data_IF_524569935202
#
_entry.id   IF_524569935202
#
_cell.length_a   1.000
_cell.length_b   1.000
_cell.length_c   1.000
_cell.angle_alpha   90.00
_cell.angle_beta   90.00
_cell.angle_gamma   90.00
#
_symmetry.space_group_name_H-M   'P 1'
#
loop_
_entity.id
_entity.type
_entity.pdbx_description
1 polymer ?
#
# COMPACT_ATOMS: atom_id res chain seq x y z
N UNK A 1 14.51 -19.87 38.25
CA UNK A 1 13.88 -19.74 36.86
C UNK A 1 15.63 -19.34 36.60
N UNK A 2 16.18 -20.62 36.34
CA UNK A 2 18.00 -20.43 35.38
C UNK A 2 18.76 -19.64 36.91
N UNK A 3 19.51 -20.59 37.26
CA UNK A 3 20.75 -20.04 38.40
C UNK A 3 21.83 -19.45 37.33
N UNK A 4 21.84 -18.33 36.60
CA UNK A 4 22.74 -18.18 35.94
C UNK A 4 22.73 -16.98 35.58
N UNK A 5 24.11 -16.21 35.60
CA UNK A 5 24.07 -14.91 35.09
C UNK A 5 24.33 -14.63 33.33
N UNK A 6 23.93 -13.36 33.48
CA UNK A 6 24.21 -12.74 31.42
C UNK A 6 25.53 -13.21 31.32
N UNK A 7 25.56 -13.62 30.06
CA UNK A 7 27.00 -14.19 29.50
C UNK A 7 28.03 -12.75 29.40
N UNK A 8 27.34 -11.99 29.22
CA UNK A 8 28.31 -10.58 29.00
C UNK A 8 27.40 -9.11 29.13
N UNK A 9 27.94 -8.43 30.49
CA UNK A 9 27.64 -7.11 30.94
C UNK A 9 27.55 -6.25 29.86
N UNK A 10 28.66 -6.26 29.35
CA UNK A 10 29.47 -4.86 28.35
C UNK A 10 28.59 -5.02 27.13
N UNK A 11 28.11 -6.36 26.36
CA UNK A 11 27.66 -6.79 25.63
C UNK A 11 25.83 -6.03 25.63
N UNK A 12 25.42 -6.53 26.95
CA UNK A 12 24.19 -5.53 27.80
C UNK A 12 24.22 -4.24 26.98
N UNK A 13 25.00 -3.84 27.71
CA UNK A 13 25.20 -2.51 27.90
C UNK A 13 25.38 -1.79 26.63
N UNK A 14 26.30 -2.05 25.66
CA UNK A 14 26.45 -2.24 23.98
C UNK A 14 25.44 -1.78 23.42
N UNK A 15 24.37 -2.99 23.65
CA UNK A 15 22.79 -3.14 23.00
C UNK A 15 22.36 -2.46 23.45
N UNK A 16 21.87 -1.59 24.62
CA UNK A 16 21.22 -1.05 25.45
C UNK A 16 21.72 0.39 24.58
N UNK A 17 22.62 1.14 24.41
CA UNK A 17 23.03 2.00 24.12
C UNK A 17 23.22 2.09 22.60
N UNK A 18 23.55 1.53 21.60
CA UNK A 18 23.39 1.16 20.64
C UNK A 18 22.05 1.32 20.21
N UNK A 19 21.11 0.41 20.47
CA UNK A 19 19.89 0.42 20.67
C UNK A 19 18.53 1.61 20.63
N UNK A 20 19.24 2.27 22.12
CA UNK A 20 18.44 3.88 22.14
C UNK A 20 19.26 4.82 21.48
N UNK A 21 20.24 4.67 20.66
CA UNK A 21 20.60 6.07 19.92
C UNK A 21 20.08 5.49 18.35
N UNK A 22 19.59 4.01 17.94
CA UNK A 22 19.84 3.95 16.70
C UNK A 22 18.10 4.16 16.78
N UNK A 23 17.45 4.22 17.68
CA UNK A 23 15.90 4.64 17.73
C UNK A 23 16.02 6.21 17.91
N UNK A 24 16.36 6.83 18.76
CA UNK A 24 16.59 8.33 18.69
C UNK A 24 16.85 8.55 16.95
N UNK A 25 18.03 8.47 16.67
CA UNK A 25 18.31 8.29 14.80
C UNK A 25 17.25 8.18 13.82
N UNK A 26 16.64 7.51 14.63
CA UNK A 26 15.31 6.81 13.64
C UNK A 26 14.28 8.03 13.41
N UNK A 27 13.65 8.06 15.09
CA UNK A 27 12.50 8.62 15.24
C UNK A 27 12.43 10.26 15.01
N UNK A 28 14.02 10.54 15.23
CA UNK A 28 14.09 12.72 15.03
C UNK A 28 13.59 12.74 13.71
N UNK A 29 14.79 12.03 12.87
CA UNK A 29 14.40 12.80 11.05
C UNK A 29 13.00 11.75 10.86
N UNK A 30 12.20 10.72 11.04
CA UNK A 30 11.25 10.64 10.76
C UNK A 30 9.90 11.84 10.91
N UNK A 31 10.14 12.36 12.29
CA UNK A 31 9.02 13.98 12.58
C UNK A 31 9.55 15.11 11.59
N UNK A 32 10.24 15.38 11.57
CA UNK A 32 11.14 16.42 10.80
C UNK A 32 10.47 15.88 9.48
N UNK A 33 10.56 15.09 8.63
CA UNK A 33 10.33 14.61 7.58
C UNK A 33 8.97 15.02 7.22
N UNK A 34 8.21 14.78 8.29
CA UNK A 34 6.87 14.50 8.39
C UNK A 34 6.58 16.09 8.39
N UNK A 35 7.01 17.05 8.90
CA UNK A 35 6.92 18.37 9.42
C UNK A 35 7.29 19.21 7.91
N UNK A 36 8.52 18.52 7.42
CA UNK A 36 9.17 19.47 6.47
C UNK A 36 8.10 19.01 4.98
N UNK A 37 7.86 17.81 4.57
CA UNK A 37 6.32 17.61 3.63
C UNK A 37 5.26 18.28 3.92
N UNK A 38 4.95 18.20 5.04
CA UNK A 38 3.60 18.65 5.21
C UNK A 38 3.43 20.33 5.15
N UNK A 39 4.64 21.25 5.68
CA UNK A 39 4.68 22.47 4.95
C UNK A 39 4.85 22.36 3.68
N UNK A 40 5.47 22.21 2.87
CA UNK A 40 5.90 21.74 1.39
C UNK A 40 4.43 21.78 0.62
N UNK A 41 3.90 20.58 0.78
CA UNK A 41 2.59 20.49 0.41
C UNK A 41 1.80 21.39 0.27
N UNK A 42 1.21 22.54 1.34
CA UNK A 42 0.63 23.33 1.56
C UNK A 42 1.21 24.43 1.55
N UNK A 43 2.45 24.60 0.42
CA UNK A 43 3.28 25.85 0.21
C UNK A 43 2.29 26.43 -0.78
N UNK A 44 1.89 27.95 -1.17
CA UNK A 44 1.37 28.27 -1.91
C UNK A 44 1.61 29.88 -2.56
N UNK A 45 1.95 29.94 -3.75
CA UNK A 45 1.98 31.25 -4.38
C UNK A 45 0.56 32.37 -4.11
N UNK A 46 1.65 33.36 -4.30
CA UNK A 46 -0.13 34.45 -4.35
C UNK A 46 -1.29 34.71 -5.47
N UNK A 47 -0.83 33.76 -6.59
CA UNK A 47 -1.67 33.75 -7.74
C UNK A 47 -2.47 31.75 -7.25
N UNK A 48 -2.25 31.36 -5.72
CA UNK A 48 -2.84 30.09 -6.17
C UNK A 48 -2.05 28.64 -6.47
N UNK A 49 -1.28 29.00 -7.11
CA UNK A 49 -0.50 27.61 -7.52
C UNK A 49 0.40 27.13 -6.61
N UNK A 50 0.63 26.00 -6.38
CA UNK A 50 1.29 24.87 -5.49
C UNK A 50 3.01 25.56 -5.75
N UNK A 51 4.21 25.98 -4.73
CA UNK A 51 5.34 26.10 -4.45
C UNK A 51 5.89 25.32 -4.51
N UNK A 52 5.46 24.00 -4.55
CA UNK A 52 6.41 22.75 -5.14
C UNK A 52 5.22 21.89 -5.51
N UNK A 53 4.86 22.38 -6.82
CA UNK A 53 3.85 21.46 -7.26
C UNK A 53 4.59 20.06 -8.06
N UNK A 54 5.71 20.20 -8.35
CA UNK A 54 6.34 18.72 -8.45
C UNK A 54 6.15 18.08 -7.27
N UNK A 55 6.14 16.68 -7.01
CA UNK A 55 5.81 15.82 -6.10
C UNK A 55 7.57 15.23 -5.57
N UNK A 56 8.15 15.47 -6.84
CA UNK A 56 9.73 14.75 -6.64
C UNK A 56 10.88 15.87 -5.66
N UNK A 57 10.46 17.19 -5.94
CA UNK A 57 11.06 18.35 -5.42
C UNK A 57 10.62 17.75 -3.67
N UNK A 58 9.46 17.21 -3.16
CA UNK A 58 9.42 17.37 -1.46
C UNK A 58 9.77 16.24 -1.08
N UNK A 59 10.45 15.15 -2.60
CA UNK A 59 10.95 13.48 -2.11
C UNK A 59 12.25 14.32 -1.71
N UNK A 60 13.09 14.79 -2.68
CA UNK A 60 14.00 15.17 -2.75
C UNK A 60 14.81 15.71 -1.63
N UNK A 61 14.08 16.64 -0.94
CA UNK A 61 14.22 17.16 0.18
C UNK A 61 14.59 16.50 1.41
N UNK A 62 13.93 15.64 1.11
CA UNK A 62 13.65 14.23 2.62
C UNK A 62 14.54 13.32 2.77
N UNK A 63 15.12 13.20 1.25
CA UNK A 63 16.00 11.84 1.34
C UNK A 63 16.98 11.81 2.03
N UNK A 64 17.98 12.87 2.55
CA UNK A 64 18.72 13.13 3.60
C UNK A 64 18.16 12.47 4.97
N UNK A 65 16.65 12.50 5.63
CA UNK A 65 16.78 12.15 6.49
C UNK A 65 16.03 10.47 6.14
N UNK A 66 15.49 9.90 5.18
CA UNK A 66 15.77 8.18 5.33
C UNK A 66 17.07 7.85 5.02
N UNK A 67 17.93 8.44 5.03
CA UNK A 67 19.46 8.11 5.24
C UNK A 67 19.88 8.07 6.55
N UNK A 68 19.59 9.04 7.24
CA UNK A 68 19.87 8.70 9.01
C UNK A 68 19.08 8.15 9.44
N UNK A 69 17.59 7.82 9.10
CA UNK A 69 16.81 6.48 9.71
C UNK A 69 17.36 5.35 9.57
N UNK A 70 18.29 4.96 7.97
CA UNK A 70 18.66 4.22 7.33
C UNK A 70 19.69 3.27 8.55
N UNK A 71 20.62 4.64 9.16
CA UNK A 71 21.77 4.56 9.60
C UNK A 71 21.14 3.80 10.81
N UNK A 72 20.10 4.73 11.99
CA UNK A 72 19.62 4.95 12.82
C UNK A 72 18.74 3.22 12.99
N UNK A 73 18.47 2.55 11.79
CA UNK A 73 17.75 1.08 12.06
C UNK A 73 18.82 0.01 11.87
N UNK A 74 20.00 0.50 11.29
CA UNK A 74 21.01 -0.88 11.18
C UNK A 74 21.86 -0.96 12.50
N UNK A 75 21.98 0.65 13.01
CA UNK A 75 22.39 0.47 14.58
C UNK A 75 21.66 -0.18 15.34
N UNK A 76 19.81 -0.11 15.67
CA UNK A 76 19.29 -1.08 16.13
C UNK A 76 19.40 -2.33 15.86
N UNK A 77 19.37 -3.11 14.61
CA UNK A 77 19.58 -4.37 14.32
C UNK A 77 20.56 -4.85 14.46
N UNK A 78 21.76 -4.06 14.54
CA UNK A 78 23.08 -4.30 15.27
C UNK A 78 23.32 -4.49 16.74
N UNK A 79 22.44 -3.72 17.20
CA UNK A 79 22.36 -4.08 18.72
C UNK A 79 21.74 -5.03 19.27
N UNK A 80 20.23 -5.64 18.36
CA UNK A 80 19.78 -6.75 18.75
C UNK A 80 19.97 -8.11 18.44
N UNK A 81 20.67 -8.03 17.25
CA UNK A 81 21.67 -9.30 17.13
C UNK A 81 22.81 -9.60 17.87
N UNK A 82 23.68 -8.28 19.03
CA UNK A 82 24.16 -8.98 20.03
C UNK A 82 23.55 -8.80 21.03
N UNK A 83 21.79 -8.78 21.51
CA UNK A 83 21.36 -8.70 22.45
C UNK A 83 20.58 -10.26 22.24
N UNK A 84 20.51 -10.70 20.95
CA UNK A 84 19.92 -11.94 20.78
C UNK A 84 21.36 -13.09 21.16
N UNK A 85 22.33 -12.86 20.95
CA UNK A 85 24.11 -13.25 21.05
C UNK A 85 23.79 -13.74 22.55
N UNK A 86 23.64 -12.82 23.36
CA UNK A 86 24.28 -12.93 24.59
C UNK A 86 23.13 -13.39 25.03
N UNK A 87 21.95 -13.74 24.63
CA UNK A 87 20.62 -13.96 25.57
C UNK A 87 21.03 -15.60 25.06
N UNK A 88 21.33 -15.71 23.82
CA UNK A 88 21.39 -17.71 23.50
C UNK A 88 22.67 -18.21 24.21
N UNK A 89 23.45 -17.28 24.59
CA UNK A 89 24.92 -17.95 24.93
C UNK A 89 24.45 -17.89 26.37
N UNK A 90 23.73 -16.68 27.41
CA UNK A 90 23.07 -17.62 28.48
C UNK A 90 22.25 -18.38 28.57
N UNK A 91 21.72 -18.88 27.57
CA UNK A 91 20.55 -19.77 27.73
C UNK A 91 21.32 -21.27 27.82
N UNK A 92 22.28 -21.17 26.93
CA UNK A 92 23.37 -22.68 26.10
C UNK A 92 24.48 -22.51 27.55
N UNK A 93 24.95 -21.61 28.20
CA UNK A 93 25.42 -22.10 29.86
C UNK A 93 24.59 -22.47 30.98
N UNK A 94 23.29 -22.22 30.59
CA UNK A 94 22.83 -22.78 31.69
C UNK A 94 22.68 -23.51 32.44
N UNK A 95 22.97 -24.20 33.51
CA UNK A 95 22.56 -25.21 34.31
C UNK A 95 21.41 -25.60 34.48
N UNK A 96 21.14 -26.77 34.24
CA UNK A 96 19.78 -27.59 34.33
C UNK A 96 19.15 -27.31 36.49
N UNK A 97 18.49 -26.32 36.52
CA UNK A 97 18.10 -25.75 37.57
C UNK A 97 16.83 -27.59 38.11
N UNK A 98 17.50 -28.31 39.07
CA UNK A 98 16.18 -29.35 39.27
C UNK A 98 15.22 -28.16 39.61
N UNK A 99 13.84 -28.96 39.44
CA UNK A 99 12.63 -28.80 39.38
C UNK A 99 12.39 -28.95 41.46
N UNK A 100 12.57 -28.51 41.57
CA UNK A 100 11.99 -27.99 43.10
C UNK A 100 10.46 -28.19 43.12
N UNK A 101 9.38 -29.08 43.52
CA UNK A 101 8.45 -28.86 43.30
C UNK A 101 8.10 -27.65 43.66
N UNK A 102 8.34 -26.02 43.25
CA UNK A 102 7.25 -25.09 43.38
C UNK A 102 5.77 -25.10 42.96
N UNK A 103 5.25 -25.78 44.43
CA UNK A 103 3.76 -25.51 44.59
C UNK A 103 3.52 -23.74 44.73
N UNK A 104 2.85 -23.21 43.69
CA UNK A 104 2.30 -21.72 43.87
C UNK A 104 1.93 -21.89 45.50
N UNK A 105 2.24 -21.18 46.55
CA UNK A 105 2.07 -21.45 47.83
C UNK A 105 0.30 -21.07 47.81
N UNK A 106 -0.44 -22.09 48.61
CA UNK A 106 -1.83 -21.82 48.53
C UNK A 106 -2.25 -20.36 48.95
N UNK A 107 -3.64 -20.64 47.81
CA UNK A 107 -4.03 -19.03 47.42
C UNK A 107 -4.23 -18.69 48.88
N UNK A 108 -3.88 -17.56 49.42
CA UNK A 108 -3.74 -17.18 50.52
C UNK A 108 -5.50 -16.42 50.44
N UNK A 109 -6.50 -16.93 52.19
CA UNK A 109 -7.33 -16.21 51.81
C UNK A 109 -7.35 -14.87 51.88
N UNK A 110 -7.68 -13.95 51.26
CA UNK A 110 -7.66 -12.63 51.05
C UNK A 110 -8.81 -11.98 52.47
N UNK A 111 -8.46 -11.54 53.31
CA UNK A 111 -9.09 -10.99 54.13
C UNK A 111 -10.08 -10.07 54.16
N UNK A 112 -11.27 -9.86 54.73
CA UNK A 112 -11.73 -8.46 54.21
C UNK A 112 -11.21 -7.11 54.63
N UNK A 113 -10.21 -7.12 55.93
CA UNK A 113 -9.74 -5.79 56.01
C UNK A 113 -8.41 -5.64 54.99
N UNK A 114 -7.88 -6.58 54.29
CA UNK A 114 -7.09 -6.22 53.13
C UNK A 114 -8.27 -5.50 51.73
N UNK A 115 -8.67 -5.76 52.18
CA UNK A 115 -10.42 -5.08 50.68
C UNK A 115 -11.10 -4.13 51.25
N UNK A 116 -10.74 -3.33 52.43
CA UNK A 116 -11.13 -2.96 52.79
C UNK A 116 -10.48 -1.06 52.59
N UNK A 117 -11.65 -0.15 51.35
CA UNK A 117 -11.51 1.06 50.51
C UNK A 117 -11.05 0.29 49.29
N UNK A 118 -11.07 -0.79 48.77
CA UNK A 118 -10.56 -0.81 47.44
C UNK A 118 -11.52 -0.79 46.29
N UNK A 119 -11.08 0.05 45.34
CA UNK A 119 -11.97 0.85 44.32
C UNK A 119 -12.43 -0.22 43.16
N UNK A 120 -13.21 -0.15 42.81
CA UNK A 120 -13.90 -1.33 41.11
C UNK A 120 -12.84 -1.92 40.11
N UNK A 121 -11.85 -1.07 40.02
CA UNK A 121 -10.36 -1.07 39.52
C UNK A 121 -10.10 -2.53 39.95
N UNK A 122 -9.47 -2.40 41.18
CA UNK A 122 -8.50 -3.31 41.84
C UNK A 122 -9.41 -4.59 42.21
N UNK A 123 -10.79 -4.67 41.90
CA UNK A 123 -11.48 -5.59 42.28
C UNK A 123 -12.22 -6.34 40.62
N UNK A 124 -11.63 -5.66 39.70
CA UNK A 124 -11.69 -6.41 38.15
C UNK A 124 -10.12 -6.96 38.38
N UNK A 125 -8.91 -6.10 38.48
CA UNK A 125 -7.44 -6.96 38.32
C UNK A 125 -7.45 -8.04 38.88
N UNK A 126 -8.12 -8.45 40.07
CA UNK A 126 -8.12 -9.65 40.46
C UNK A 126 -9.01 -10.93 39.90
N UNK A 127 -9.50 -10.66 38.73
CA UNK A 127 -10.63 -10.96 38.63
C UNK A 127 -10.37 -11.17 37.20
N UNK A 128 -8.99 -12.26 36.31
CA UNK A 128 -8.86 -12.40 35.27
C UNK A 128 -9.83 -12.96 34.50
N UNK A 129 -10.47 -13.54 34.82
CA UNK A 129 -11.71 -14.03 33.59
C UNK A 129 -12.80 -12.86 33.64
N UNK A 130 -13.21 -12.35 34.45
CA UNK A 130 -14.04 -11.47 34.57
C UNK A 130 -13.90 -10.05 34.02
N UNK A 131 -12.11 -9.52 33.67
CA UNK A 131 -11.70 -8.41 33.11
C UNK A 131 -11.22 -9.16 31.61
N UNK A 132 -11.32 -10.49 31.43
CA UNK A 132 -11.37 -10.65 29.86
C UNK A 132 -12.56 -10.34 29.69
N UNK A 133 -13.79 -10.90 30.11
CA UNK A 133 -14.92 -11.08 29.21
C UNK A 133 -15.40 -9.25 29.16
N UNK A 134 -14.95 -8.76 30.07
CA UNK A 134 -15.68 -7.13 30.01
C UNK A 134 -14.69 -6.52 28.89
N UNK A 135 -13.24 -6.77 29.09
CA UNK A 135 -12.65 -6.44 27.79
C UNK A 135 -12.94 -7.06 26.37
N UNK A 136 -13.36 -8.03 26.49
CA UNK A 136 -13.92 -8.46 25.09
C UNK A 136 -14.87 -7.84 24.67
N UNK A 137 -16.09 -7.66 25.69
CA UNK A 137 -17.18 -7.01 25.41
C UNK A 137 -16.89 -5.13 24.83
N UNK A 138 -15.99 -4.75 25.73
CA UNK A 138 -15.67 -3.21 25.52
C UNK A 138 -14.99 -3.20 23.87
N UNK A 139 -14.06 -4.13 23.59
CA UNK A 139 -13.65 -4.35 22.15
C UNK A 139 -14.60 -4.51 21.35
N UNK A 140 -15.73 -5.31 21.25
CA UNK A 140 -16.62 -6.00 19.99
C UNK A 140 -17.42 -4.61 20.05
N UNK A 141 -17.86 -3.86 21.17
CA UNK A 141 -18.96 -2.70 21.02
C UNK A 141 -18.18 -1.70 20.16
N UNK A 142 -17.19 -1.81 20.08
CA UNK A 142 -16.55 -0.60 18.97
C UNK A 142 -16.60 -1.26 17.85
N UNK A 143 -16.01 -2.11 17.54
CA UNK A 143 -16.19 -3.14 16.15
C UNK A 143 -17.54 -2.69 15.78
N UNK A 144 -18.90 -3.52 16.24
CA UNK A 144 -20.06 -2.97 15.93
C UNK A 144 -20.30 -1.89 15.77
N UNK A 145 -20.39 -0.56 16.36
CA UNK A 145 -20.66 0.28 16.23
C UNK A 145 -20.02 1.17 15.19
N UNK A 146 -18.34 0.72 14.58
CA UNK A 146 -17.61 1.08 13.29
C UNK A 146 -18.10 0.48 12.27
N UNK A 147 -18.38 -0.85 12.12
CA UNK A 147 -18.49 -2.11 10.95
C UNK A 147 -19.61 -2.29 10.46
N UNK A 148 -20.64 -2.22 11.54
CA UNK A 148 -21.98 -2.72 11.03
C UNK A 148 -23.28 -1.32 10.68
N UNK A 149 -23.21 -0.05 11.14
CA UNK A 149 -24.24 0.89 10.41
C UNK A 149 -23.17 0.97 8.55
N UNK A 150 -21.79 0.89 8.45
CA UNK A 150 -21.19 1.07 7.38
C UNK A 150 -21.39 0.20 6.08
N UNK A 151 -22.26 -1.52 6.95
CA UNK A 151 -22.53 -2.38 5.99
C UNK A 151 -23.87 -2.42 5.90
N UNK A 152 -24.65 -1.78 6.73
CA UNK A 152 -26.33 -2.19 6.57
C UNK A 152 -26.61 -0.43 6.13
N UNK A 153 -26.20 0.72 5.55
CA UNK A 153 -26.84 1.47 5.63
C UNK A 153 -26.13 2.29 4.11
N UNK A 154 -27.05 1.60 3.42
CA UNK A 154 -26.63 2.04 2.13
C UNK A 154 -26.74 3.05 1.67
N UNK A 155 -26.94 4.46 2.11
CA UNK A 155 -27.07 5.55 2.08
C UNK A 155 -25.77 6.29 2.42
N UNK A 156 -24.93 5.16 2.72
CA UNK A 156 -23.15 5.80 3.46
C UNK A 156 -22.94 5.76 2.20
N UNK A 157 -22.65 4.61 1.32
CA UNK A 157 -21.96 4.21 0.08
C UNK A 157 -22.71 4.47 -0.96
N UNK A 158 -23.20 5.43 -1.62
CA UNK A 158 -23.74 6.45 -2.80
C UNK A 158 -22.85 6.08 -3.93
N UNK A 159 -23.65 4.76 -4.56
CA UNK A 159 -23.11 3.91 -5.81
C UNK A 159 -23.11 5.32 -6.79
N UNK A 160 -22.23 5.82 -7.67
CA UNK A 160 -21.92 6.78 -8.85
C UNK A 160 -22.41 5.68 -9.73
N UNK A 161 -23.66 6.34 -10.95
CA UNK A 161 -23.80 5.72 -12.06
C UNK A 161 -22.76 5.29 -13.23
N UNK A 162 -22.09 6.37 -13.28
CA UNK A 162 -20.85 6.42 -14.13
C UNK A 162 -20.18 5.57 -13.65
N UNK A 163 -19.38 5.07 -12.57
CA UNK A 163 -19.07 4.06 -11.99
C UNK A 163 -19.21 2.96 -12.32
N UNK A 164 -18.18 2.35 -13.57
CA UNK A 164 -18.44 0.97 -13.95
C UNK A 164 -17.14 0.19 -13.86
N UNK A 165 -17.64 -1.41 -13.50
CA UNK A 165 -16.86 -2.61 -13.15
C UNK A 165 -15.58 -2.26 -14.35
N UNK A 166 -14.16 -2.74 -13.91
CA UNK A 166 -13.11 -2.72 -14.53
C UNK A 166 -13.05 -3.94 -15.53
N UNK A 167 -12.83 -3.62 -16.87
CA UNK A 167 -12.61 -4.39 -17.53
C UNK A 167 -11.51 -5.39 -17.22
N UNK A 168 -11.83 -6.68 -18.40
CA UNK A 168 -11.24 -7.95 -17.34
C UNK A 168 -9.67 -7.65 -17.64
N UNK A 169 -9.27 -7.04 -18.73
CA UNK A 169 -7.59 -6.47 -18.70
C UNK A 169 -6.79 -5.50 -17.41
N UNK A 170 -8.30 -4.32 -17.10
CA UNK A 170 -8.10 -3.41 -16.14
C UNK A 170 -8.08 -4.09 -14.73
N UNK A 171 -8.80 -5.08 -14.57
CA UNK A 171 -8.85 -6.24 -13.31
C UNK A 171 -7.46 -6.87 -13.64
N UNK A 172 -7.05 -7.33 -14.37
CA UNK A 172 -5.86 -8.15 -14.38
C UNK A 172 -4.81 -7.29 -13.80
N UNK A 173 -4.63 -6.04 -14.43
CA UNK A 173 -3.70 -5.05 -13.85
C UNK A 173 -4.00 -4.49 -12.92
N UNK A 174 -4.77 -4.65 -12.49
CA UNK A 174 -5.05 -3.70 -10.83
C UNK A 174 -4.81 -5.32 -9.34
N UNK A 175 -4.68 -6.43 -10.35
CA UNK A 175 -3.92 -7.44 -9.39
C UNK A 175 -2.30 -7.33 -9.58
N UNK A 176 -1.77 -6.70 -10.87
CA UNK A 176 -0.39 -6.89 -11.06
C UNK A 176 -0.08 -6.06 -9.57
N UNK A 177 -1.06 -4.49 -10.43
CA UNK A 177 -0.62 -3.31 -9.67
C UNK A 177 -0.83 -3.84 -7.51
N UNK A 178 -1.32 -4.51 -7.33
CA UNK A 178 -1.36 -5.55 -6.25
C UNK A 178 -0.18 -6.67 -5.29
N UNK A 179 0.33 -7.14 -7.06
CA UNK A 179 1.24 -8.22 -6.28
C UNK A 179 2.86 -7.32 -6.45
N UNK A 180 2.67 -6.01 -7.23
CA UNK A 180 4.04 -5.40 -7.10
C UNK A 180 4.44 -4.48 -5.91
N UNK A 181 3.24 -4.45 -4.88
CA UNK A 181 2.98 -3.83 -4.00
C UNK A 181 3.43 -2.21 -3.98
N UNK A 182 2.44 -1.79 -5.46
CA UNK A 182 2.57 -0.28 -5.58
C UNK A 182 1.69 0.31 -4.94
N UNK A 183 0.30 -0.24 -3.71
CA UNK A 183 0.04 0.70 -3.16
C UNK A 183 1.10 1.28 -1.42
N UNK A 184 2.63 0.40 -1.40
CA UNK A 184 3.09 0.42 -0.61
C UNK A 184 3.78 2.18 -0.91
N UNK A 185 3.68 2.17 -2.02
CA UNK A 185 4.49 3.67 -2.32
C UNK A 185 3.20 4.85 -2.99
N UNK A 186 2.71 4.43 -3.27
CA UNK A 186 1.35 5.12 -3.74
C UNK A 186 -0.48 5.12 -3.46
N UNK A 187 -0.72 6.10 -2.84
CA UNK A 187 -2.31 5.95 -2.85
C UNK A 187 -3.21 6.11 -3.75
N UNK A 188 -4.26 5.53 -3.69
CA UNK A 188 -5.31 6.36 -4.60
C UNK A 188 -6.86 6.48 -3.22
N UNK A 189 -6.18 8.02 -3.17
CA UNK A 189 -7.12 8.39 -1.95
C UNK A 189 -6.94 9.88 -2.20
N UNK A 190 -7.30 10.83 -2.73
CA UNK A 190 -6.83 12.28 -2.50
C UNK A 190 -7.68 12.69 -1.87
N UNK A 191 -8.01 13.50 -0.52
CA UNK A 191 -8.12 14.13 0.35
C UNK A 191 -8.92 15.66 0.40
N UNK A 192 -10.14 15.66 0.80
CA UNK A 192 -10.76 17.06 0.59
C UNK A 192 -10.06 18.37 1.08
N UNK A 193 -8.87 18.22 0.89
CA UNK A 193 -7.50 19.68 0.99
C UNK A 193 -7.75 20.36 -0.70
N UNK A 194 -7.37 21.18 -0.16
CA UNK A 194 -7.13 22.46 -1.65
C UNK A 194 -5.98 22.13 -2.02
N UNK A 195 -5.07 21.49 -1.39
CA UNK A 195 -3.38 21.40 -1.79
C UNK A 195 -3.54 20.11 -2.45
N UNK A 196 -4.34 19.22 -2.14
CA UNK A 196 -4.46 17.90 -3.03
C UNK A 196 -4.88 17.89 -4.38
N UNK A 197 -6.17 19.07 -4.04
CA UNK A 197 -7.19 19.19 -5.51
C UNK A 197 -6.42 20.03 -6.49
N UNK A 198 -5.58 20.68 -5.63
CA UNK A 198 -4.59 21.38 -6.98
C UNK A 198 -3.20 20.66 -7.50
N UNK A 199 -2.95 20.07 -6.43
CA UNK A 199 -2.09 18.83 -6.86
C UNK A 199 -2.76 17.65 -7.95
N UNK A 200 -3.04 16.97 -7.60
CA UNK A 200 -4.21 15.48 -8.56
C UNK A 200 -5.45 15.80 -9.13
N UNK A 201 -6.38 16.57 -9.11
CA UNK A 201 -7.56 16.79 -9.36
C UNK A 201 -8.75 16.47 -8.05
N UNK A 202 -9.54 16.28 -8.68
CA UNK A 202 -10.51 16.55 -7.70
C UNK A 202 -10.49 14.89 -6.41
N UNK A 203 -11.26 15.77 -5.31
CA UNK A 203 -10.96 14.44 -3.99
C UNK A 203 -11.64 13.45 -4.47
N UNK A 204 -11.52 12.64 -3.54
CA UNK A 204 -12.06 10.76 -3.90
C UNK A 204 -13.31 11.15 -3.34
N UNK A 205 -14.07 10.52 -3.71
CA UNK A 205 -16.00 10.15 -3.23
C UNK A 205 -15.91 8.65 -3.01
N UNK A 206 -16.59 8.26 -2.08
CA UNK A 206 -16.41 7.07 -1.63
C UNK A 206 -17.41 6.19 -2.60
N UNK A 207 -18.34 6.52 -3.55
CA UNK A 207 -18.68 5.31 -4.35
C UNK A 207 -17.78 5.24 -6.12
N UNK A 208 -16.46 5.97 -5.39
CA UNK A 208 -15.58 5.49 -6.89
C UNK A 208 -15.12 4.16 -6.28
N UNK A 209 -14.78 3.49 -5.47
CA UNK A 209 -14.11 2.53 -4.83
C UNK A 209 -15.24 1.09 -4.62
N UNK A 210 -16.05 1.25 -5.10
CA UNK A 210 -17.35 0.71 -4.74
C UNK A 210 -16.72 -1.11 -5.13
N UNK A 211 -16.39 -1.08 -6.52
CA UNK A 211 -16.08 -2.46 -6.89
C UNK A 211 -14.29 -2.81 -6.75
N UNK A 212 -14.02 -1.97 -5.16
CA UNK A 212 -12.26 -2.25 -5.18
C UNK A 212 -12.20 -3.68 -4.13
N UNK A 213 -12.33 -4.70 -4.55
CA UNK A 213 -11.70 -5.97 -3.58
C UNK A 213 -10.20 -5.94 -3.68
N UNK A 214 -9.68 -6.11 -2.88
CA UNK A 214 -9.63 -5.28 -1.73
C UNK A 214 -9.69 -3.34 -1.81
N UNK A 215 -9.75 -2.69 -0.88
CA UNK A 215 -9.93 -1.24 -1.34
C UNK A 215 -8.09 -1.06 -1.30
N UNK A 216 -7.62 -0.05 -2.38
CA UNK A 216 -6.53 0.40 -2.66
C UNK A 216 -6.09 1.71 -2.47
N UNK A 217 -6.76 2.30 -1.25
CA UNK A 217 -6.15 3.84 -1.12
C UNK A 217 -5.06 4.27 -0.64
N UNK A 218 -3.87 3.31 -0.26
CA UNK A 218 -2.85 3.25 0.40
C UNK A 218 -2.91 3.83 1.73
N UNK A 219 -1.46 4.13 2.33
CA UNK A 219 -1.47 4.56 3.81
C UNK A 219 -0.15 5.48 3.75
N UNK A 220 0.79 5.84 2.53
CA UNK A 220 1.85 5.91 2.73
C UNK A 220 2.29 6.48 1.11
N UNK A 221 2.76 7.65 1.11
CA UNK A 221 3.19 8.59 -0.57
C UNK A 221 4.90 8.86 -0.41
N UNK A 222 4.98 7.96 -0.67
CA UNK A 222 6.86 7.73 -1.38
C UNK A 222 6.68 8.22 -2.62
N UNK A 223 5.96 8.01 -3.90
CA UNK A 223 5.51 8.18 -4.88
C UNK A 223 3.98 9.07 -4.58
N UNK A 224 3.60 10.05 -6.06
CA UNK A 224 2.41 10.35 -5.88
C UNK A 224 1.15 10.33 -5.72
N UNK A 225 -0.01 10.85 -5.22
CA UNK A 225 -1.22 9.91 -5.56
C UNK A 225 -1.83 9.62 -7.20
N UNK A 226 -1.99 8.44 -7.15
CA UNK A 226 -2.18 7.95 -8.64
C UNK A 226 -3.47 7.71 -8.92
N UNK A 227 -5.20 7.85 -7.85
CA UNK A 227 -6.43 8.25 -7.90
C UNK A 227 -6.74 8.96 -9.59
N UNK A 228 -6.32 9.74 -9.78
CA UNK A 228 -6.28 10.78 -11.53
C UNK A 228 -5.46 10.53 -12.51
N UNK A 229 -4.99 9.33 -12.36
CA UNK A 229 -3.77 9.47 -13.39
C UNK A 229 -3.73 9.21 -14.81
N UNK A 230 -5.25 8.97 -15.24
CA UNK A 230 -6.04 8.46 -15.88
C UNK A 230 -6.31 9.43 -17.02
N UNK A 231 -5.28 9.24 -18.18
CA UNK A 231 -5.27 9.91 -19.10
C UNK A 231 -4.29 11.40 -18.84
N UNK A 232 -3.84 11.19 -18.25
CA UNK A 232 -2.70 12.20 -17.68
C UNK A 232 -1.30 11.90 -18.30
N UNK A 233 -0.80 10.85 -18.58
CA UNK A 233 0.28 10.40 -19.28
C UNK A 233 0.02 9.38 -20.34
N UNK A 234 0.60 9.74 -22.00
CA UNK A 234 0.11 8.64 -22.60
C UNK A 234 1.05 6.84 -22.13
N UNK A 235 0.22 6.03 -22.77
CA UNK A 235 1.01 4.65 -22.70
C UNK A 235 2.03 4.29 -22.89
N UNK A 236 2.67 5.23 -23.95
CA UNK A 236 4.34 5.01 -24.18
C UNK A 236 4.79 5.25 -23.00
N UNK A 237 4.53 6.61 -22.19
CA UNK A 237 4.73 7.34 -21.26
C UNK A 237 4.93 6.27 -19.41
N UNK A 238 3.51 5.98 -19.60
CA UNK A 238 3.88 4.16 -18.67
C UNK A 238 4.87 3.61 -18.91
N UNK A 239 4.98 2.73 -20.07
CA UNK A 239 5.69 1.82 -20.37
C UNK A 239 7.56 2.15 -19.85
N UNK A 240 7.87 3.21 -20.30
CA UNK A 240 8.89 3.89 -20.07
C UNK A 240 9.41 4.22 -18.72
N UNK A 241 8.28 4.72 -18.16
CA UNK A 241 8.78 5.14 -16.97
C UNK A 241 8.93 3.78 -15.91
N UNK A 242 8.11 2.17 -16.21
CA UNK A 242 8.18 1.40 -15.68
C UNK A 242 9.05 0.54 -15.79
N UNK A 243 9.87 1.00 -17.33
CA UNK A 243 11.22 0.13 -17.42
C UNK A 243 12.36 1.32 -16.52
N UNK A 244 12.00 2.18 -16.89
CA UNK A 244 13.25 3.21 -15.89
C UNK A 244 12.52 4.52 -15.51
N UNK A 245 12.14 4.45 -14.41
CA UNK A 245 11.66 5.83 -13.79
C UNK A 245 11.76 6.82 -14.00
N UNK A 246 13.52 6.92 -14.00
CA UNK A 246 15.10 8.05 -14.19
C UNK A 246 14.70 8.90 -15.43
N UNK A 247 14.06 8.06 -16.13
CA UNK A 247 14.25 8.43 -17.79
C UNK A 247 13.07 9.11 -18.22
N UNK A 248 11.87 8.93 -17.88
CA UNK A 248 10.91 9.86 -17.30
C UNK A 248 11.10 10.94 -16.25
N UNK A 249 11.38 10.63 -15.22
CA UNK A 249 11.13 11.48 -13.75
C UNK A 249 12.86 11.03 -13.14
N UNK A 250 13.44 12.74 -13.67
CA UNK A 250 14.52 12.40 -13.36
C UNK A 250 14.91 12.96 -11.54
N UNK A 251 15.49 12.09 -11.11
CA UNK A 251 15.28 11.58 -9.26
C UNK A 251 14.38 11.27 -8.71
N UNK A 252 13.89 10.03 -9.66
CA UNK A 252 12.63 9.12 -9.11
C UNK A 252 13.23 8.11 -8.27
N UNK A 253 12.67 7.70 -6.83
CA UNK A 253 13.38 6.84 -6.57
C UNK A 253 12.53 4.97 -6.19
N UNK A 254 11.38 5.62 -7.55
CA UNK A 254 10.79 4.26 -7.61
C UNK A 254 11.51 3.24 -8.05
N UNK A 255 11.28 1.67 -7.79
CA UNK A 255 12.13 0.52 -8.97
C UNK A 255 11.70 0.84 -10.05
N UNK A 256 12.51 0.07 -10.87
CA UNK A 256 12.22 -0.28 -12.20
C UNK A 256 11.30 -1.55 -12.31
N UNK A 257 10.42 -1.99 -13.07
CA UNK A 257 9.59 -3.01 -13.04
C UNK A 257 9.96 -3.37 -14.18
N UNK A 258 10.94 -3.26 -14.82
CA UNK A 258 11.51 -4.18 -16.62
C UNK A 258 10.67 -5.94 -16.36
N UNK A 259 10.55 -6.84 -15.25
CA UNK A 259 10.01 -7.84 -15.77
C UNK A 259 8.57 -7.89 -16.57
N UNK A 260 7.92 -6.83 -16.28
CA UNK A 260 6.37 -6.31 -16.21
C UNK A 260 6.94 -6.45 -18.24
N UNK A 261 7.32 -5.98 -18.05
CA UNK A 261 7.71 -5.28 -20.04
C UNK A 261 8.11 -6.57 -20.93
N UNK A 262 8.36 -7.26 -19.96
CA UNK A 262 9.34 -8.96 -20.84
C UNK A 262 8.39 -9.89 -20.77
N UNK A 263 7.63 -10.13 -19.18
CA UNK A 263 6.91 -11.62 -19.57
C UNK A 263 5.31 -11.11 -19.70
N UNK A 264 5.55 -12.77 -20.01
CA UNK A 264 4.03 -12.88 -20.34
C UNK A 264 2.85 -12.93 -19.46
N UNK A 265 1.39 -12.60 -19.82
CA UNK A 265 0.62 -12.01 -18.86
C UNK A 265 -0.64 -13.61 -18.97
N UNK A 266 -0.15 -13.92 -18.02
CA UNK A 266 -1.25 -15.48 -17.78
C UNK A 266 -3.12 -14.70 -17.43
N UNK A 267 -3.98 -15.16 -18.36
CA UNK A 267 -4.90 -15.02 -18.88
C UNK A 267 -6.12 -16.06 -18.14
N UNK A 268 -5.35 -16.94 -17.82
CA UNK A 268 -6.33 -18.22 -17.72
C UNK A 268 -7.48 -18.25 -16.59
N UNK A 269 -7.42 -17.49 -15.88
CA UNK A 269 -8.20 -17.35 -14.44
C UNK A 269 -9.30 -16.07 -14.86
N UNK A 270 -8.97 -15.58 -15.60
CA UNK A 270 -9.65 -14.08 -15.88
C UNK A 270 -11.33 -14.45 -15.61
N UNK A 271 -11.71 -15.41 -15.79
CA UNK A 271 -13.49 -15.60 -16.06
C UNK A 271 -13.73 -15.86 -14.50
N UNK A 272 -12.72 -16.90 -13.75
CA UNK A 272 -13.15 -17.52 -12.58
C UNK A 272 -13.00 -16.18 -11.76
N UNK A 273 -12.34 -15.34 -11.84
CA UNK A 273 -12.02 -14.07 -11.27
C UNK A 273 -13.22 -12.99 -11.26
N UNK A 274 -14.11 -13.04 -12.18
CA UNK A 274 -15.07 -11.84 -12.64
C UNK A 274 -15.99 -12.96 -12.43
N UNK A 275 -16.27 -14.27 -12.24
CA UNK A 275 -17.19 -14.98 -11.20
C UNK A 275 -17.26 -14.68 -9.74
N UNK A 276 -15.96 -14.91 -9.48
CA UNK A 276 -15.47 -14.42 -7.94
C UNK A 276 -15.96 -13.27 -7.44
N UNK A 277 -15.73 -11.97 -8.46
CA UNK A 277 -16.31 -10.40 -7.94
C UNK A 277 -17.43 -10.16 -7.98
N UNK A 278 -18.23 -11.18 -9.30
CA UNK A 278 -19.83 -11.04 -8.76
C UNK A 278 -20.35 -11.38 -7.85
N UNK A 279 -19.60 -12.50 -7.23
CA UNK A 279 -20.06 -13.01 -5.64
C UNK A 279 -19.77 -11.81 -4.51
N UNK A 280 -18.64 -11.34 -4.49
CA UNK A 280 -18.58 -10.01 -4.00
C UNK A 280 -19.57 -8.75 -4.43
N UNK A 281 -20.22 -8.46 -5.35
CA UNK A 281 -21.32 -7.54 -5.55
C UNK A 281 -20.93 -7.20 -6.59
N UNK A 282 -19.82 -7.11 -7.69
CA UNK A 282 -19.68 -6.71 -8.74
C UNK A 282 -20.63 -6.98 -9.99
N UNK A 283 -21.53 -5.92 -10.67
CA UNK A 283 -22.66 -6.00 -11.79
C UNK A 283 -21.85 -6.60 -12.60
N UNK A 284 -20.80 -7.57 -12.87
CA UNK A 284 -20.53 -8.45 -14.59
C UNK A 284 -21.62 -8.92 -14.83
N UNK A 285 -22.47 -9.01 -15.92
CA UNK A 285 -23.27 -10.13 -17.00
C UNK A 285 -22.53 -11.42 -17.23
N UNK A 286 -23.58 -12.28 -17.94
CA UNK A 286 -22.51 -13.63 -17.97
C UNK A 286 -21.99 -13.18 -19.53
N UNK A 287 -22.87 -12.37 -20.12
CA UNK A 287 -21.62 -12.00 -21.20
C UNK A 287 -20.29 -11.68 -21.81
N UNK A 288 -20.47 -10.47 -20.37
CA UNK A 288 -19.16 -10.08 -20.04
C UNK A 288 -17.96 -11.19 -19.89
N UNK A 289 -18.31 -12.01 -18.81
CA UNK A 289 -17.52 -12.80 -18.29
C UNK A 289 -17.72 -13.92 -19.63
N UNK A 290 -17.93 -14.39 -20.95
CA UNK A 290 -18.10 -15.54 -21.52
C UNK A 290 -17.40 -14.56 -22.58
N UNK A 291 -17.24 -13.30 -22.48
CA UNK A 291 -16.71 -12.52 -23.69
C UNK A 291 -15.12 -12.26 -23.35
N UNK A 292 -14.61 -12.16 -22.10
CA UNK A 292 -14.12 -11.88 -21.10
C UNK A 292 -12.55 -11.77 -21.85
N UNK A 293 -11.96 -13.00 -22.44
CA UNK A 293 -10.67 -12.83 -23.18
C UNK A 293 -10.65 -11.99 -24.43
N UNK A 294 -11.38 -12.53 -25.30
CA UNK A 294 -11.95 -11.52 -26.77
C UNK A 294 -12.03 -10.24 -26.21
N UNK A 295 -12.86 -9.58 -25.20
CA UNK A 295 -12.34 -8.08 -24.65
C UNK A 295 -11.41 -7.28 -23.96
N UNK A 296 -10.51 -8.77 -23.43
CA UNK A 296 -8.87 -7.94 -23.33
C UNK A 296 -8.06 -7.77 -24.34
N UNK A 297 -8.05 -8.98 -24.94
CA UNK A 297 -7.55 -9.24 -26.79
C UNK A 297 -7.88 -7.49 -27.54
N UNK A 298 -9.14 -7.04 -27.58
CA UNK A 298 -9.46 -6.04 -28.13
C UNK A 298 -8.76 -4.59 -27.49
N UNK A 299 -8.97 -4.80 -26.15
CA UNK A 299 -8.22 -3.35 -25.13
C UNK A 299 -6.32 -3.35 -25.17
N UNK A 300 -6.00 -4.65 -25.34
CA UNK A 300 -5.10 -5.02 -25.25
C UNK A 300 -4.07 -4.52 -26.43
N UNK A 301 -4.39 -4.28 -27.93
CA UNK A 301 -4.39 -4.55 -29.11
C UNK A 301 -4.00 -2.67 -28.88
N UNK A 302 -5.12 -2.35 -28.78
CA UNK A 302 -5.55 -0.78 -28.20
C UNK A 302 -3.98 0.17 -27.94
N UNK A 303 -4.10 -0.62 -26.98
CA UNK A 303 -2.97 -0.27 -26.29
C UNK A 303 -1.56 -0.08 -26.85
N UNK A 304 -1.40 -1.13 -27.38
CA UNK A 304 -0.40 -1.64 -28.05
C UNK A 304 0.25 -0.94 -29.36
N UNK A 305 -1.15 -0.68 -30.21
CA UNK A 305 -1.22 0.66 -31.46
C UNK A 305 -0.88 1.93 -30.49
N UNK A 306 -1.55 2.23 -29.18
CA UNK A 306 -0.78 3.35 -28.61
C UNK A 306 0.52 3.78 -28.55
N UNK A 307 1.36 2.51 -28.06
CA UNK A 307 2.43 2.39 -28.01
C UNK A 307 3.65 2.39 -29.44
N UNK A 308 3.26 2.21 -30.47
CA UNK A 308 3.62 2.72 -31.61
C UNK A 308 3.36 3.95 -31.98
N UNK A 309 2.70 5.26 -31.55
CA UNK A 309 2.78 6.12 -31.12
C UNK A 309 4.36 7.01 -31.08
N UNK A 310 4.65 6.03 -30.01
CA UNK A 310 6.55 6.52 -29.90
C UNK A 310 7.73 5.68 -30.75
N UNK A 311 7.74 6.41 -31.63
CA UNK A 311 9.01 5.98 -32.65
C UNK A 311 10.26 5.11 -32.39
N UNK A 312 10.63 5.47 -30.80
CA UNK A 312 11.39 4.86 -30.32
C UNK A 312 11.13 3.47 -29.96
N UNK A 313 10.09 3.50 -29.36
CA UNK A 313 9.21 1.87 -29.28
C UNK A 313 9.46 1.39 -30.49
N UNK A 314 8.34 1.63 -31.36
CA UNK A 314 8.21 1.30 -32.45
C UNK A 314 9.61 0.77 -33.45
N UNK A 315 10.45 1.25 -33.36
CA UNK A 315 11.94 0.77 -33.91
C UNK A 315 12.23 -0.01 -33.13
N UNK A 316 12.47 -0.21 -31.89
CA UNK A 316 12.88 -1.70 -30.78
C UNK A 316 12.19 -2.61 -30.97
N UNK A 317 11.23 -2.61 -31.00
CA UNK A 317 9.90 -3.66 -30.75
C UNK A 317 9.96 -4.43 -32.20
N UNK A 318 9.90 -3.52 -33.83
CA UNK A 318 10.41 -4.13 -34.53
C UNK A 318 11.61 -4.80 -35.07
N UNK A 319 12.61 -4.35 -34.23
CA UNK A 319 14.00 -4.82 -34.16
C UNK A 319 14.24 -6.40 -33.68
N UNK A 320 13.52 -6.06 -32.31
CA UNK A 320 13.40 -7.03 -31.24
C UNK A 320 12.80 -8.24 -32.00
N UNK A 321 11.35 -8.42 -32.93
CA UNK A 321 10.78 -9.39 -33.11
C UNK A 321 11.00 -9.71 -34.19
N UNK A 322 11.74 -9.25 -35.35
CA UNK A 322 13.08 -9.67 -36.10
C UNK A 322 14.18 -10.11 -36.08
N UNK A 323 14.97 -10.23 -35.25
CA UNK A 323 15.58 -10.49 -34.84
C UNK A 323 15.06 -12.04 -33.78
N UNK A 324 14.12 -12.65 -33.12
CA UNK A 324 13.70 -13.68 -32.53
C UNK A 324 13.09 -14.22 -33.58
N UNK A 325 12.76 -13.70 -34.97
CA UNK A 325 12.01 -14.63 -36.18
C UNK A 325 13.26 -15.20 -36.92
N UNK A 326 14.56 -14.49 -37.01
CA UNK A 326 15.60 -14.45 -37.63
C UNK A 326 16.03 -15.93 -36.71
N UNK A 327 16.41 -15.55 -35.39
CA UNK A 327 17.14 -16.58 -34.53
C UNK A 327 16.15 -17.81 -34.05
N UNK A 328 15.06 -17.59 -34.01
CA UNK A 328 14.38 -18.70 -34.17
C UNK A 328 13.74 -19.14 -32.57
N UNK A 329 13.43 -17.79 -31.97
CA UNK A 329 13.74 -17.37 -30.59
C UNK A 329 12.05 -17.36 -30.15
N UNK A 330 11.36 -17.14 -29.37
CA UNK A 330 10.57 -17.21 -28.86
C UNK A 330 10.04 -15.71 -28.50
N UNK A 331 9.04 -15.41 -29.07
CA UNK A 331 8.36 -13.59 -29.07
C UNK A 331 7.27 -13.35 -28.29
N UNK A 332 7.21 -12.88 -27.32
CA UNK A 332 6.04 -12.25 -26.56
C UNK A 332 5.14 -11.07 -27.27
N UNK A 333 4.10 -10.88 -28.34
CA UNK A 333 3.99 -9.73 -28.42
C UNK A 333 3.12 -8.77 -27.42
N UNK A 334 3.76 -7.08 -27.65
CA UNK A 334 3.29 -6.79 -26.20
C UNK A 334 1.54 -6.87 -25.96
N UNK A 335 0.87 -6.71 -26.78
CA UNK A 335 -0.39 -6.88 -26.06
C UNK A 335 -0.31 -8.23 -25.12
N UNK A 336 0.53 -8.82 -25.58
CA UNK A 336 0.37 -10.31 -24.28
C UNK A 336 0.91 -10.39 -23.31
N UNK A 337 2.37 -9.11 -22.90
CA UNK A 337 2.59 -8.86 -21.73
C UNK A 337 2.03 -8.09 -20.67
N UNK A 338 2.79 -8.43 -19.23
CA UNK A 338 1.67 -8.36 -18.48
C UNK A 338 1.58 -6.09 -18.15
N UNK A 339 2.74 -5.30 -18.33
CA UNK A 339 3.07 -4.08 -18.39
C UNK A 339 1.48 -3.80 -19.37
N UNK A 340 1.17 -4.03 -20.35
CA UNK A 340 -0.04 -3.79 -20.62
C UNK A 340 -1.86 -4.17 -20.19
N UNK A 341 -1.23 -5.25 -19.28
CA UNK A 341 -2.51 -5.00 -18.61
C UNK A 341 -2.59 -3.94 -17.20
N UNK A 342 -1.32 -4.09 -16.82
CA UNK A 342 -0.85 -2.47 -15.55
C UNK A 342 -0.96 -0.95 -16.34
N UNK A 343 -1.39 -0.92 -17.59
CA UNK A 343 -1.08 0.68 -18.07
C UNK A 343 -2.67 0.31 -18.63
N UNK A 344 -3.51 -0.49 -18.82
CA UNK A 344 -4.95 -0.32 -19.04
C UNK A 344 -5.59 -0.05 -17.39
N UNK A 345 -5.24 -0.68 -16.48
CA UNK A 345 -5.36 -0.18 -15.20
C UNK A 345 -5.45 1.50 -14.80
N UNK A 346 -4.09 1.76 -15.06
CA UNK A 346 -3.53 2.75 -14.77
C UNK A 346 -4.36 4.26 -15.57
N UNK A 347 -4.79 3.55 -16.64
CA UNK A 347 -5.53 4.78 -17.25
C UNK A 347 -7.01 4.61 -16.96
N UNK A 348 -7.11 3.80 -16.63
CA UNK A 348 -8.58 3.34 -15.64
C UNK A 348 -8.69 4.71 -14.40
N UNK A 349 -7.92 4.94 -13.74
CA UNK A 349 -7.94 5.14 -12.17
C UNK A 349 -8.38 6.86 -12.63
N UNK A 350 -9.81 7.02 -12.29
CA UNK A 350 -9.94 8.12 -12.02
C UNK A 350 -10.99 8.91 -13.53
N UNK A 351 -11.37 8.39 -13.96
CA UNK A 351 -12.30 8.46 -15.89
C UNK A 351 -13.63 8.51 -15.35
N UNK A 352 -13.99 7.50 -14.63
CA UNK A 352 -15.40 7.51 -14.51
C UNK A 352 -16.32 8.85 -13.99
N UNK A 353 -15.39 9.75 -13.28
CA UNK A 353 -15.99 11.27 -12.76
C UNK A 353 -15.72 12.06 -13.98
N UNK A 354 -14.94 12.20 -14.75
CA UNK A 354 -15.09 13.21 -15.93
C UNK A 354 -16.08 13.08 -16.84
N UNK A 355 -16.72 12.17 -16.86
CA UNK A 355 -18.02 11.52 -17.54
C UNK A 355 -19.10 12.97 -17.14
N UNK A 356 -19.31 13.06 -15.96
CA UNK A 356 -20.30 13.49 -15.03
C UNK A 356 -19.90 15.52 -15.32
N UNK A 357 -18.82 16.08 -15.19
CA UNK A 357 -18.10 17.01 -15.06
C UNK A 357 -18.80 17.17 -16.94
N UNK A 358 -18.45 16.45 -17.87
CA UNK A 358 -18.98 16.49 -19.47
C UNK A 358 -20.52 16.77 -19.55
N UNK A 359 -21.11 16.29 -18.77
CA UNK A 359 -22.74 16.39 -19.28
C UNK A 359 -23.38 17.52 -18.03
N UNK A 360 -22.49 17.81 -16.91
CA UNK A 360 -23.06 19.18 -16.27
C UNK A 360 -22.94 20.37 -17.15
N UNK A 361 -21.59 20.24 -17.28
CA UNK A 361 -21.36 21.56 -18.40
C UNK A 361 -22.49 21.81 -19.56
N UNK A 362 -22.50 20.50 -20.31
CA UNK A 362 -23.54 20.14 -21.63
C UNK A 362 -25.26 20.34 -21.24
N UNK A 363 -25.28 20.42 -20.06
CA UNK A 363 -26.85 21.37 -19.22
C UNK A 363 -26.83 22.05 -18.46
N UNK A 364 -25.60 22.94 -18.50
CA UNK A 364 -25.92 24.22 -18.10
C UNK A 364 -25.60 25.41 -19.27
N UNK A 365 -24.83 24.50 -20.45
CA UNK A 365 -24.84 25.53 -21.31
C UNK A 365 -25.82 25.08 -22.54
N UNK A 366 -27.36 24.67 -22.28
CA UNK A 366 -28.65 24.81 -22.68
C UNK A 366 -29.34 25.63 -21.40
#
# INVERSE_FOLDING_TARGET
MFKTRLHSIPMANFHFWIGTLGIILYALPMYVAGFTQALMWKDFNPDGSLVYGNFLETVNEIIPMYWMRAIGGSMYIIGFIVMLYNVVVTVRSGSKVEDELAEAPALTRVSKRRIAGETYHTLLERKPIQLTIFATIAILIGGIVQIIPTLLVESNIPTITSVKPYTPLELEGRDLYIREGCVGCHSQMIRPFRSEVERYGEYAKAGEFVYDHPFLWGSKRTGPDLLRVGGKYSDSWHLNHMYDPQSTSSGSIMPAYQWLVLSEHDRSDVQAKMETMVKLGVPYSEEEIASAKASMDAQALQIEQNLYADPEFARSYEEEKKFAQENGEDFVEMRNREIVALIAYLQRLGTDIKVKETDQLVSENK
#
